data_IF_835736371504
#
_entry.id   IF_835736371504
#
_cell.length_a   1.000
_cell.length_b   1.000
_cell.length_c   1.000
_cell.angle_alpha   90.00
_cell.angle_beta   90.00
_cell.angle_gamma   90.00
#
_symmetry.space_group_name_H-M   'P 1'
#
loop_
_entity.id
_entity.type
_entity.pdbx_description
1 polymer ?
#
# COMPACT_ATOMS: atom_id res chain seq x y z
N UNK A 1 -2.46 22.93 -0.81
CA UNK A 1 -3.78 21.93 -1.21
C UNK A 1 -3.23 20.73 -1.31
N UNK A 2 -2.17 20.11 -0.19
CA UNK A 2 -1.71 18.27 0.07
C UNK A 2 -2.33 17.80 1.11
N UNK A 3 -2.63 18.51 2.14
CA UNK A 3 -3.22 17.76 3.24
C UNK A 3 -4.46 17.61 3.52
N UNK A 4 -5.24 17.80 2.53
CA UNK A 4 -6.58 16.81 3.04
C UNK A 4 -7.11 15.52 2.38
N UNK A 5 -5.76 14.70 1.46
CA UNK A 5 -5.69 13.60 1.10
C UNK A 5 -6.15 12.15 1.42
N UNK A 6 -6.01 12.36 2.70
CA UNK A 6 -5.96 11.01 3.61
C UNK A 6 -6.71 10.84 4.12
N UNK A 7 -8.18 11.96 4.29
CA UNK A 7 -9.67 11.65 4.65
C UNK A 7 -10.44 11.28 3.75
N UNK A 8 -10.26 11.46 2.40
CA UNK A 8 -11.11 11.13 1.60
C UNK A 8 -11.20 9.92 1.15
N UNK A 9 -9.89 9.26 0.94
CA UNK A 9 -9.35 8.22 0.45
C UNK A 9 -10.36 6.61 1.62
N UNK A 10 -10.72 7.21 2.92
CA UNK A 10 -10.84 6.35 4.26
C UNK A 10 -12.35 6.14 4.42
N UNK A 11 -13.20 7.59 3.48
CA UNK A 11 -14.40 7.29 4.06
C UNK A 11 -15.40 6.42 2.84
N UNK A 12 -14.53 6.33 1.23
CA UNK A 12 -15.46 6.00 0.70
C UNK A 12 -15.17 4.52 0.44
N UNK A 13 -14.06 3.89 1.07
CA UNK A 13 -13.84 3.23 1.24
C UNK A 13 -14.28 1.61 2.24
N UNK A 14 -15.28 2.21 2.82
CA UNK A 14 -16.11 1.41 4.34
C UNK A 14 -18.02 1.11 3.39
N UNK A 15 -17.85 0.49 2.04
CA UNK A 15 -18.59 -0.15 1.78
C UNK A 15 -18.26 -1.13 0.49
N UNK A 16 -17.54 -1.82 0.61
CA UNK A 16 -17.27 -3.50 -0.01
C UNK A 16 -15.79 -4.03 0.64
N UNK A 17 -16.35 -4.72 1.82
CA UNK A 17 -15.41 -5.90 2.29
C UNK A 17 -16.01 -6.52 3.52
N UNK A 18 -16.66 -7.06 3.58
CA UNK A 18 -17.33 -8.84 3.53
C UNK A 18 -17.22 -9.50 3.12
N UNK A 19 -15.75 -9.65 3.21
CA UNK A 19 -15.75 -11.24 3.07
C UNK A 19 -14.41 -11.76 3.53
N UNK A 20 -14.95 -12.70 4.67
CA UNK A 20 -14.01 -13.99 5.23
C UNK A 20 -13.45 -14.84 3.93
N UNK A 21 -12.60 -14.56 3.96
CA UNK A 21 -11.57 -16.16 3.14
C UNK A 21 -10.54 -16.31 4.15
N UNK A 22 -10.38 -17.16 4.38
CA UNK A 22 -8.74 -18.21 5.01
C UNK A 22 -8.27 -18.41 3.45
N UNK A 23 -7.48 -17.44 3.28
CA UNK A 23 -6.18 -18.28 2.03
C UNK A 23 -6.00 -19.35 2.51
N UNK A 24 -6.24 -20.47 2.30
CA UNK A 24 -5.16 -22.06 1.83
C UNK A 24 -4.88 -21.70 0.86
N UNK A 25 -3.15 -21.25 1.30
CA UNK A 25 -1.93 -21.37 -0.16
C UNK A 25 -1.99 -23.11 0.05
N UNK A 26 -2.24 -23.79 -1.16
CA UNK A 26 -2.01 -25.24 -1.69
C UNK A 26 -0.57 -25.62 -1.65
N UNK A 27 -0.55 -26.34 -0.63
CA UNK A 27 1.28 -27.00 -1.54
C UNK A 27 1.76 -27.48 -3.07
N UNK A 28 2.52 -26.78 -3.68
CA UNK A 28 3.37 -27.69 -5.01
C UNK A 28 4.12 -28.14 -4.29
N UNK A 29 3.76 -29.66 -4.08
CA UNK A 29 4.98 -30.71 -4.18
C UNK A 29 6.28 -30.18 -4.83
N UNK A 30 7.18 -30.24 -4.04
CA UNK A 30 8.51 -30.01 -4.24
C UNK A 30 9.34 -31.06 -3.85
N UNK A 31 9.68 -32.26 -4.34
CA UNK A 31 10.58 -33.28 -3.64
C UNK A 31 11.98 -32.52 -2.59
N UNK A 32 11.71 -33.37 -1.36
CA UNK A 32 12.36 -33.13 -0.63
C UNK A 32 14.11 -33.29 -1.30
N UNK A 33 15.37 -32.61 -1.02
CA UNK A 33 16.56 -32.47 -1.46
C UNK A 33 16.89 -31.86 -0.91
N UNK A 34 17.89 -32.20 0.60
CA UNK A 34 18.41 -31.13 1.71
C UNK A 34 19.15 -29.60 1.61
N UNK A 35 18.09 -28.75 1.28
CA UNK A 35 18.74 -27.32 1.14
C UNK A 35 18.87 -26.58 2.51
N UNK A 36 20.22 -26.89 2.84
CA UNK A 36 21.11 -25.84 3.98
C UNK A 36 20.62 -24.24 3.80
N UNK A 37 20.41 -23.86 2.84
CA UNK A 37 19.99 -21.70 2.22
C UNK A 37 18.35 -21.68 2.80
N UNK A 38 18.94 -21.24 3.70
CA UNK A 38 17.19 -20.21 4.07
C UNK A 38 16.53 -19.27 2.89
N UNK A 39 15.45 -19.87 2.70
CA UNK A 39 14.55 -19.30 1.62
C UNK A 39 14.91 -17.18 1.60
N UNK A 40 14.83 -17.05 2.81
CA UNK A 40 15.24 -15.69 2.65
C UNK A 40 16.36 -15.19 2.14
N UNK A 41 17.38 -15.72 2.34
CA UNK A 41 18.65 -15.57 1.68
C UNK A 41 18.72 -16.08 0.47
N UNK A 42 18.18 -17.39 -0.50
CA UNK A 42 18.13 -17.39 -1.65
C UNK A 42 17.11 -16.45 -2.35
N UNK A 43 15.82 -16.02 -1.68
CA UNK A 43 15.13 -14.80 -2.77
C UNK A 43 16.43 -13.66 -2.53
N UNK A 44 16.63 -13.00 -1.43
CA UNK A 44 17.99 -12.15 -1.39
C UNK A 44 18.86 -11.93 -2.78
N UNK A 45 19.71 -13.68 -2.71
CA UNK A 45 21.03 -13.52 -3.92
C UNK A 45 20.18 -14.15 -4.65
N UNK A 46 18.88 -14.25 -5.46
CA UNK A 46 18.45 -14.14 -6.30
C UNK A 46 18.38 -12.74 -6.86
N UNK A 47 17.85 -11.99 -6.30
CA UNK A 47 17.56 -10.64 -6.75
C UNK A 47 18.84 -10.13 -6.94
N UNK A 48 19.67 -9.91 -6.08
CA UNK A 48 20.86 -9.14 -6.14
C UNK A 48 21.75 -9.88 -7.31
N UNK A 49 21.83 -10.88 -7.42
CA UNK A 49 22.53 -11.54 -8.92
C UNK A 49 22.36 -11.17 -10.04
N UNK A 50 20.45 -10.49 -10.06
CA UNK A 50 19.95 -10.06 -11.40
C UNK A 50 20.09 -8.58 -11.42
N UNK A 51 20.96 -7.68 -10.48
CA UNK A 51 20.49 -6.42 -10.37
C UNK A 51 22.55 -6.84 -10.63
N UNK A 52 23.08 -7.69 -10.49
CA UNK A 52 24.42 -7.73 -10.75
C UNK A 52 24.73 -8.34 -12.32
N UNK A 53 23.55 -8.32 -12.91
CA UNK A 53 23.47 -8.72 -14.93
C UNK A 53 23.03 -9.78 -14.58
N UNK A 54 23.58 -10.77 -13.63
CA UNK A 54 22.72 -12.34 -14.51
C UNK A 54 21.42 -12.42 -14.92
N UNK A 55 21.20 -13.18 -15.73
CA UNK A 55 19.34 -13.09 -16.39
C UNK A 55 18.57 -13.72 -15.61
N UNK A 56 17.55 -13.05 -15.08
CA UNK A 56 16.96 -12.71 -13.80
C UNK A 56 15.72 -14.23 -14.41
N UNK A 57 15.60 -14.41 -15.97
CA UNK A 57 14.84 -15.57 -16.61
C UNK A 57 15.56 -16.86 -16.64
N UNK A 58 16.33 -16.85 -16.38
CA UNK A 58 17.49 -18.23 -15.99
C UNK A 58 18.58 -18.61 -14.80
N UNK A 59 18.07 -17.80 -13.70
CA UNK A 59 18.85 -17.97 -12.60
C UNK A 59 18.70 -19.05 -12.07
N UNK A 60 19.84 -20.03 -11.33
CA UNK A 60 19.94 -21.19 -10.98
C UNK A 60 20.77 -21.29 -9.51
N UNK A 61 19.90 -21.37 -8.74
CA UNK A 61 21.08 -21.65 -7.47
C UNK A 61 21.37 -22.52 -7.14
N UNK A 62 22.56 -23.27 -6.98
CA UNK A 62 22.84 -24.33 -6.48
C UNK A 62 23.72 -24.44 -5.12
N UNK A 63 23.92 -25.25 -4.14
CA UNK A 63 24.50 -25.24 -2.73
C UNK A 63 25.55 -26.40 -3.01
N UNK A 64 26.89 -26.46 -2.63
CA UNK A 64 27.76 -27.38 -2.83
C UNK A 64 27.73 -28.42 -1.30
N UNK A 65 28.82 -29.30 -1.19
CA UNK A 65 28.50 -30.41 -0.35
C UNK A 65 29.42 -29.41 1.02
N UNK A 66 29.86 -28.59 0.59
CA UNK A 66 30.62 -27.39 2.06
C UNK A 66 29.60 -25.80 2.30
N UNK A 67 28.51 -26.11 1.68
CA UNK A 67 27.61 -25.33 1.92
C UNK A 67 27.97 -23.65 1.13
N UNK A 68 28.77 -23.94 -0.01
CA UNK A 68 28.69 -23.08 -0.49
C UNK A 68 27.59 -22.64 -1.84
N UNK A 69 27.25 -21.43 -1.78
CA UNK A 69 26.19 -21.24 -2.51
C UNK A 69 26.54 -20.66 -4.01
N UNK A 70 26.29 -21.19 -5.34
CA UNK A 70 26.60 -21.26 -6.01
C UNK A 70 25.33 -20.19 -6.82
N UNK A 71 24.89 -18.97 -7.68
CA UNK A 71 24.25 -18.61 -8.26
C UNK A 71 24.33 -18.10 -9.95
N UNK A 72 23.80 -19.22 -10.28
CA UNK A 72 24.51 -19.40 -12.21
C UNK A 72 23.18 -18.71 -13.27
N UNK A 73 23.77 -18.03 -14.41
CA UNK A 73 22.73 -17.71 -15.27
C UNK A 73 23.00 -18.77 -16.52
N UNK A 74 22.26 -19.17 -17.04
CA UNK A 74 22.46 -19.86 -18.70
C UNK A 74 23.72 -19.74 -19.76
N UNK A 75 24.27 -18.39 -19.87
CA UNK A 75 25.35 -17.48 -20.39
C UNK A 75 26.34 -18.04 -19.45
N UNK A 76 26.63 -18.50 -18.69
CA UNK A 76 27.84 -18.96 -18.07
C UNK A 76 28.58 -17.84 -17.34
N UNK A 77 27.67 -16.38 -16.41
CA UNK A 77 28.07 -15.58 -15.20
C UNK A 77 27.59 -16.81 -14.52
N UNK A 78 29.02 -16.43 -12.97
CA UNK A 78 28.21 -16.97 -11.85
C UNK A 78 28.29 -16.17 -10.68
N UNK A 79 27.73 -16.18 -10.13
CA UNK A 79 28.60 -15.57 -7.97
C UNK A 79 28.61 -16.61 -7.31
N UNK A 80 29.94 -16.42 -6.55
CA UNK A 80 29.77 -17.39 -5.84
C UNK A 80 29.90 -17.09 -4.28
N UNK A 81 29.25 -17.46 -3.22
CA UNK A 81 29.19 -16.94 -1.88
C UNK A 81 29.47 -18.24 -0.96
N UNK A 82 30.92 -17.95 -0.38
CA UNK A 82 31.28 -18.97 0.54
C UNK A 82 30.78 -19.08 1.75
N UNK A 83 30.16 -20.12 2.13
CA UNK A 83 29.48 -20.22 3.83
C UNK A 83 30.62 -19.72 4.78
N UNK A 84 30.46 -19.21 6.01
CA UNK A 84 31.06 -18.59 6.92
C UNK A 84 30.74 -19.32 7.95
N UNK A 85 31.58 -19.33 8.89
CA UNK A 85 31.22 -19.87 10.22
C UNK A 85 29.88 -19.74 11.28
N UNK A 86 29.34 -18.88 10.73
CA UNK A 86 28.58 -18.55 11.70
C UNK A 86 26.80 -18.00 11.29
N UNK A 87 26.82 -19.07 10.00
CA UNK A 87 25.71 -19.30 9.09
C UNK A 87 25.55 -18.09 8.82
N UNK A 88 26.44 -17.23 7.95
CA UNK A 88 26.75 -15.96 7.13
C UNK A 88 27.31 -16.47 5.32
N UNK A 89 27.14 -15.88 4.53
CA UNK A 89 27.17 -15.85 3.33
C UNK A 89 28.40 -15.06 2.82
N UNK A 90 29.60 -15.24 2.29
CA UNK A 90 30.75 -13.78 1.98
C UNK A 90 31.13 -14.30 0.42
N UNK A 91 30.82 -13.02 -0.56
CA UNK A 91 31.47 -13.49 -1.69
C UNK A 91 32.51 -12.02 -1.77
N UNK A 92 34.05 -12.50 -2.96
CA UNK A 92 34.52 -11.36 -2.93
C UNK A 92 34.14 -11.19 -4.45
N UNK A 93 35.04 -9.67 -4.44
CA UNK A 93 34.39 -9.51 -6.15
C UNK A 93 35.98 -9.31 -6.66
N UNK A 94 36.09 -9.40 -7.97
CA UNK A 94 37.13 -9.50 -8.89
C UNK A 94 38.39 -8.16 -8.30
N UNK A 95 37.34 -6.85 -7.12
CA UNK A 95 38.20 -5.69 -7.05
C UNK A 95 38.85 -6.17 -5.80
N UNK A 96 38.55 -7.63 -4.54
CA UNK A 96 38.97 -7.90 -3.34
C UNK A 96 37.68 -7.59 -2.58
N UNK A 97 36.62 -6.79 -2.93
CA UNK A 97 35.67 -6.27 -2.44
C UNK A 97 34.78 -7.18 -1.62
N UNK A 98 34.73 -7.78 -0.18
CA UNK A 98 34.28 -8.92 0.28
C UNK A 98 32.65 -8.26 1.04
N UNK A 99 31.92 -8.50 0.31
CA UNK A 99 30.54 -8.63 1.08
C UNK A 99 29.75 -9.61 1.96
N UNK A 100 29.41 -9.75 3.19
CA UNK A 100 28.95 -11.02 3.72
C UNK A 100 27.08 -10.59 3.92
N UNK A 101 26.67 -11.21 4.20
CA UNK A 101 25.35 -11.85 4.26
C UNK A 101 25.13 -12.62 5.14
N UNK A 102 23.88 -12.27 6.09
CA UNK A 102 23.53 -13.18 7.12
C UNK A 102 21.71 -12.82 7.47
N UNK A 103 21.29 -13.34 7.70
CA UNK A 103 20.04 -13.44 8.22
C UNK A 103 20.17 -13.17 9.72
N UNK A 104 19.27 -12.74 10.18
CA UNK A 104 19.03 -12.01 11.65
C UNK A 104 18.09 -13.06 12.29
N UNK A 105 17.57 -12.43 13.61
CA UNK A 105 16.66 -13.60 14.63
C UNK A 105 15.30 -12.88 13.57
N UNK A 106 15.08 -12.23 13.65
CA UNK A 106 13.97 -10.85 13.17
C UNK A 106 13.78 -11.47 11.54
N UNK A 107 14.57 -12.41 11.35
CA UNK A 107 14.22 -12.84 9.15
C UNK A 107 14.41 -11.64 8.44
N UNK A 108 15.55 -10.55 9.01
CA UNK A 108 16.41 -9.27 8.07
C UNK A 108 17.60 -10.02 7.65
N UNK A 109 17.68 -9.52 6.88
CA UNK A 109 19.18 -9.48 5.65
C UNK A 109 19.97 -8.47 6.28
N UNK A 110 20.94 -8.83 6.78
CA UNK A 110 22.23 -8.12 7.13
C UNK A 110 23.23 -8.16 6.47
N UNK A 111 23.67 -7.35 5.44
CA UNK A 111 25.17 -7.31 4.23
C UNK A 111 26.08 -5.84 5.12
N UNK A 112 27.12 -6.93 5.44
CA UNK A 112 28.27 -6.44 5.69
C UNK A 112 29.27 -5.41 4.49
N UNK A 113 30.10 -5.32 4.60
CA UNK A 113 31.02 -5.03 3.56
C UNK A 113 32.75 -4.66 4.88
N UNK A 114 33.57 -5.38 3.91
CA UNK A 114 35.03 -4.83 4.31
C UNK A 114 35.41 -3.81 4.56
N UNK A 115 34.93 -2.87 4.29
CA UNK A 115 35.07 -1.38 4.71
C UNK A 115 34.33 -1.07 6.38
N UNK A 116 33.83 -1.98 6.51
CA UNK A 116 33.14 -1.68 7.90
C UNK A 116 31.55 -1.02 7.63
N UNK A 117 31.16 -1.15 6.80
CA UNK A 117 29.65 -0.57 6.27
C UNK A 117 29.06 -1.87 6.41
N UNK A 118 27.66 -1.55 7.37
CA UNK A 118 26.57 -2.04 7.20
C UNK A 118 24.96 -2.09 6.88
N UNK A 119 24.44 -2.92 5.58
CA UNK A 119 22.85 -2.36 5.36
C UNK A 119 21.92 -3.81 5.88
N UNK A 120 20.83 -3.17 6.64
CA UNK A 120 20.14 -3.77 6.88
C UNK A 120 18.75 -3.99 6.14
N UNK A 121 18.55 -5.11 5.07
CA UNK A 121 17.57 -5.30 3.96
C UNK A 121 16.31 -6.35 4.95
N UNK A 122 15.40 -5.31 4.41
CA UNK A 122 14.06 -5.71 5.09
C UNK A 122 12.69 -6.05 4.48
N UNK A 123 11.71 -6.86 4.66
CA UNK A 123 10.74 -7.61 3.31
C UNK A 123 10.02 -5.92 3.36
N UNK A 124 9.95 -6.18 2.30
CA UNK A 124 8.81 -5.11 2.14
C UNK A 124 7.13 -5.18 2.33
N UNK A 125 6.06 -3.98 2.05
CA UNK A 125 4.97 -4.59 2.46
C UNK A 125 3.98 -5.94 1.23
N UNK A 126 5.14 -6.34 0.59
CA UNK A 126 4.81 -8.16 -0.13
C UNK A 126 5.28 -9.03 0.24
N UNK A 127 6.33 -9.03 1.69
CA UNK A 127 6.97 -9.97 1.84
C UNK A 127 8.47 -10.47 1.25
N UNK A 128 8.89 -9.43 0.51
CA UNK A 128 9.81 -9.81 -0.40
C UNK A 128 11.14 -8.35 -0.27
N UNK A 129 12.70 -8.52 -0.59
CA UNK A 129 13.45 -8.16 -0.53
C UNK A 129 13.23 -6.92 -1.27
N UNK A 130 13.67 -5.87 -1.04
CA UNK A 130 13.77 -4.66 -2.35
C UNK A 130 15.46 -4.48 -2.53
N UNK A 131 16.12 -4.72 -3.88
CA UNK A 131 17.40 -4.42 -3.76
C UNK A 131 17.64 -3.06 -4.68
N UNK A 132 17.89 -2.55 -3.76
CA UNK A 132 18.08 -0.47 -3.96
C UNK A 132 19.86 -0.52 -3.86
N UNK A 133 19.85 0.29 -5.02
CA UNK A 133 21.21 1.00 -5.52
C UNK A 133 21.66 2.21 -4.78
N UNK A 134 20.34 2.71 -4.23
CA UNK A 134 20.57 4.07 -3.40
C UNK A 134 20.23 3.31 -1.68
N UNK A 135 21.06 3.95 -0.78
CA UNK A 135 20.63 4.44 0.08
C UNK A 135 19.54 4.23 1.06
N UNK A 136 18.03 4.35 0.41
CA UNK A 136 16.73 4.16 0.64
C UNK A 136 16.57 2.70 0.64
N UNK A 137 16.14 2.78 2.26
CA UNK A 137 15.72 1.04 2.32
C UNK A 137 14.27 0.98 1.82
N UNK A 138 13.89 -0.14 2.18
CA UNK A 138 12.58 -0.72 1.50
C UNK A 138 11.65 0.14 2.86
N UNK A 139 10.37 0.65 1.78
CA UNK A 139 9.15 0.67 2.73
C UNK A 139 8.80 -0.78 3.33
N UNK A 140 8.61 -0.72 4.67
CA UNK A 140 8.38 -2.12 5.07
C UNK A 140 6.73 -1.44 6.11
N UNK A 141 6.09 -3.05 6.34
CA UNK A 141 5.55 -2.65 7.89
C UNK A 141 5.32 -3.96 7.94
N UNK A 142 5.11 -3.78 9.69
CA UNK A 142 5.37 -4.74 10.39
C UNK A 142 4.79 -4.55 11.43
N UNK A 143 4.03 -6.15 12.26
CA UNK A 143 3.20 -5.76 13.75
C UNK A 143 4.57 -5.72 15.03
N UNK A 144 4.75 -4.83 15.60
CA UNK A 144 5.44 -4.69 16.74
C UNK A 144 4.73 -5.99 18.10
N UNK A 145 5.67 -6.56 18.82
CA UNK A 145 5.40 -7.34 19.86
C UNK A 145 4.13 -6.83 20.61
N UNK A 146 3.46 -5.26 20.61
CA UNK A 146 2.76 -5.16 21.25
C UNK A 146 1.66 -4.57 20.43
N UNK A 147 1.00 -5.56 19.53
CA UNK A 147 0.46 -5.39 18.25
C UNK A 147 0.29 -4.53 17.65
N UNK A 148 1.00 -3.10 17.81
CA UNK A 148 0.97 -1.90 17.18
C UNK A 148 1.91 -2.13 15.56
N UNK A 149 0.84 -1.60 14.15
CA UNK A 149 1.52 -1.58 13.25
C UNK A 149 2.85 -0.32 12.97
N UNK A 150 3.97 -0.44 12.67
CA UNK A 150 4.73 0.11 12.09
C UNK A 150 4.74 -0.03 10.89
N UNK A 151 5.21 1.24 10.21
CA UNK A 151 5.31 1.42 8.89
C UNK A 151 6.97 2.45 8.60
N UNK A 152 7.68 1.91 8.16
CA UNK A 152 8.80 2.79 7.38
C UNK A 152 8.62 2.72 6.16
N UNK A 153 9.56 4.00 5.87
CA UNK A 153 9.13 4.42 4.38
C UNK A 153 10.49 4.65 3.73
N UNK A 154 10.92 4.44 2.49
CA UNK A 154 12.55 4.44 2.20
C UNK A 154 13.00 5.75 2.81
N UNK A 155 12.49 6.67 3.37
CA UNK A 155 13.64 7.61 3.60
C UNK A 155 13.86 7.33 5.08
N UNK A 156 13.34 6.00 5.58
CA UNK A 156 13.58 6.16 7.18
C UNK A 156 12.56 6.81 8.16
N UNK A 157 11.30 7.35 7.62
CA UNK A 157 10.73 8.02 8.56
C UNK A 157 9.77 6.58 8.80
N UNK A 158 9.52 6.73 10.45
CA UNK A 158 8.80 5.32 11.01
C UNK A 158 7.52 6.09 11.55
N UNK A 159 6.76 5.22 10.80
CA UNK A 159 4.81 6.01 11.49
C UNK A 159 4.20 4.70 12.12
N UNK A 160 4.07 4.51 13.37
CA UNK A 160 3.27 4.04 14.54
C UNK A 160 2.06 4.12 14.62
N UNK A 161 1.20 3.02 13.77
CA UNK A 161 -0.80 3.04 14.30
C UNK A 161 -0.38 2.03 15.38
N UNK A 162 -1.16 2.85 16.62
CA UNK A 162 -1.53 1.55 17.81
C UNK A 162 -3.24 2.40 18.42
N UNK A 163 -3.55 1.28 19.02
CA UNK A 163 -4.88 1.62 19.38
C UNK A 163 -4.80 2.30 20.59
N UNK A 164 -5.34 3.34 20.79
CA UNK A 164 -5.29 3.79 22.47
C UNK A 164 -6.41 3.65 23.26
N UNK A 165 -6.12 3.95 24.74
CA UNK A 165 -6.70 3.74 26.18
C UNK A 165 -8.34 3.91 25.80
N UNK A 166 -8.68 4.89 25.15
CA UNK A 166 -10.31 5.34 24.97
C UNK A 166 -10.54 4.73 23.36
N UNK A 167 -10.06 3.46 22.92
CA UNK A 167 -10.39 2.62 22.01
C UNK A 167 -10.51 3.12 20.65
N UNK A 168 -10.12 4.46 20.25
CA UNK A 168 -9.39 4.95 18.97
C UNK A 168 -8.06 4.48 18.52
N UNK A 169 -8.15 4.98 17.34
CA UNK A 169 -6.87 4.72 16.97
C UNK A 169 -5.69 5.84 16.82
N UNK A 170 -4.30 5.79 17.25
CA UNK A 170 -2.61 6.98 17.80
C UNK A 170 -2.61 6.69 16.22
N UNK A 171 -1.78 7.41 15.27
CA UNK A 171 -0.86 7.54 14.16
C UNK A 171 0.33 8.69 14.52
N UNK A 172 1.31 8.19 14.88
CA UNK A 172 2.34 8.60 15.40
C UNK A 172 3.42 8.51 14.26
N UNK A 173 4.69 9.71 14.00
CA UNK A 173 5.51 9.50 13.56
C UNK A 173 6.68 10.16 14.24
N UNK A 174 7.69 9.43 13.99
CA UNK A 174 9.10 9.71 14.24
C UNK A 174 9.52 11.28 14.61
N UNK A 175 8.91 11.89 13.33
CA UNK A 175 8.95 13.56 13.39
C UNK A 175 8.00 14.20 14.38
N UNK A 176 7.36 13.67 15.34
CA UNK A 176 6.36 14.36 15.86
C UNK A 176 5.09 14.54 15.66
N UNK A 177 4.42 14.38 14.44
CA UNK A 177 3.37 14.16 13.95
C UNK A 177 2.55 13.57 14.48
N UNK A 178 1.20 13.66 15.31
CA UNK A 178 0.43 12.61 15.75
C UNK A 178 -1.36 12.84 15.60
N UNK A 179 -1.71 11.88 15.20
CA UNK A 179 -3.24 11.89 14.69
C UNK A 179 -3.77 10.65 15.60
N UNK A 180 -5.06 11.67 16.06
CA UNK A 180 -5.75 10.35 16.63
C UNK A 180 -7.47 10.22 16.03
N UNK A 181 -7.78 9.13 16.14
CA UNK A 181 -9.13 8.96 15.28
C UNK A 181 -9.73 8.39 16.04
N UNK A 182 -10.96 8.86 17.10
CA UNK A 182 -12.22 8.37 17.82
C UNK A 182 -13.37 8.16 16.99
N UNK A 183 -13.88 7.76 18.06
CA UNK A 183 -15.69 7.96 17.52
C UNK A 183 -16.09 8.63 18.85
N UNK A 184 -17.00 9.62 18.33
CA UNK A 184 -17.81 10.39 19.21
C UNK A 184 -19.21 9.79 19.77
N UNK A 185 -19.42 10.19 20.97
CA UNK A 185 -20.54 9.88 21.24
C UNK A 185 -21.94 9.53 20.45
N UNK A 186 -22.33 9.87 19.39
CA UNK A 186 -23.41 9.74 18.19
C UNK A 186 -22.82 8.72 17.24
N UNK A 187 -21.73 8.36 17.55
CA UNK A 187 -20.66 6.89 16.76
C UNK A 187 -20.51 7.65 15.42
N UNK A 188 -20.20 9.19 15.23
CA UNK A 188 -18.99 10.07 14.47
C UNK A 188 -17.75 9.45 14.41
N UNK A 189 -17.30 9.82 13.33
CA UNK A 189 -15.67 9.65 13.06
C UNK A 189 -15.13 11.05 13.65
N UNK A 190 -14.22 11.39 14.88
CA UNK A 190 -13.20 12.18 15.03
C UNK A 190 -12.28 12.09 14.98
N UNK A 191 -11.43 13.17 14.21
CA UNK A 191 -9.98 13.01 13.60
C UNK A 191 -9.24 14.20 14.12
N UNK A 192 -8.03 14.34 15.04
CA UNK A 192 -7.27 15.51 15.56
C UNK A 192 -6.26 15.31 15.10
N UNK A 193 -5.14 16.29 14.88
CA UNK A 193 -3.96 16.01 14.74
C UNK A 193 -3.17 17.43 15.92
N UNK A 194 -2.10 16.93 16.17
CA UNK A 194 -1.54 17.59 17.02
C UNK A 194 -1.20 18.89 16.78
N UNK A 195 -1.36 19.18 15.70
CA UNK A 195 -0.93 20.82 15.07
C UNK A 195 -2.69 21.73 15.49
N UNK A 196 -3.46 21.40 16.10
CA UNK A 196 -4.63 21.75 15.45
C UNK A 196 -5.78 21.74 15.02
N UNK A 197 -5.51 20.48 13.77
CA UNK A 197 -6.71 20.51 13.00
C UNK A 197 -7.47 19.65 13.41
N UNK A 198 -8.50 19.36 12.65
CA UNK A 198 -9.70 18.49 13.26
C UNK A 198 -10.57 18.62 11.92
N UNK A 199 -11.30 17.04 11.87
CA UNK A 199 -12.13 17.06 11.10
C UNK A 199 -13.70 15.37 11.76
N UNK A 200 -14.33 16.25 11.80
CA UNK A 200 -15.45 15.20 12.30
C UNK A 200 -15.94 14.27 10.65
N UNK A 201 -16.79 13.32 10.94
CA UNK A 201 -17.58 12.73 9.68
C UNK A 201 -18.61 12.03 10.72
N UNK A 202 -19.95 12.42 10.24
CA UNK A 202 -20.91 12.60 11.13
C UNK A 202 -22.52 11.71 9.88
N UNK A 203 -23.28 11.33 10.33
CA UNK A 203 -24.16 10.82 9.50
C UNK A 203 -25.44 11.78 10.58
N UNK A 204 -26.63 12.23 9.69
CA UNK A 204 -27.50 12.84 10.08
C UNK A 204 -28.51 11.45 10.13
N UNK A 205 -30.00 12.05 10.90
CA UNK A 205 -30.98 11.05 11.02
C UNK A 205 -32.03 10.62 9.85
N UNK A 206 -30.69 11.49 8.24
CA UNK A 206 -31.61 11.38 7.57
C UNK A 206 -31.08 10.35 6.44
N UNK A 207 -29.99 9.75 7.13
CA UNK A 207 -28.51 8.98 7.02
C UNK A 207 -27.83 10.00 5.78
N UNK A 208 -27.56 11.55 5.98
CA UNK A 208 -26.48 11.98 4.62
C UNK A 208 -25.62 12.38 5.74
N UNK A 209 -24.62 12.13 5.07
CA UNK A 209 -22.98 11.92 5.58
C UNK A 209 -22.45 13.47 5.22
N UNK A 210 -21.95 14.13 6.55
CA UNK A 210 -21.65 15.12 6.68
C UNK A 210 -20.02 15.00 7.40
N UNK A 211 -19.03 16.05 6.40
CA UNK A 211 -17.37 15.94 6.85
C UNK A 211 -17.27 17.28 7.21
N UNK A 212 -17.09 17.58 8.56
CA UNK A 212 -16.59 19.16 8.64
C UNK A 212 -15.26 19.22 9.18
N UNK A 213 -14.57 20.09 8.98
CA UNK A 213 -13.01 20.64 9.49
C UNK A 213 -13.65 22.09 10.47
N UNK A 214 -12.57 21.67 11.63
CA UNK A 214 -12.54 23.11 12.24
C UNK A 214 -12.20 24.33 11.86
N UNK A 215 -11.78 24.57 10.51
CA UNK A 215 -11.55 25.54 9.66
C UNK A 215 -12.54 26.07 8.99
N UNK A 216 -13.64 25.26 9.39
CA UNK A 216 -15.29 26.04 8.86
C UNK A 216 -15.37 25.25 7.04
N UNK A 217 -14.95 24.49 7.09
CA UNK A 217 -15.05 23.44 5.17
C UNK A 217 -15.66 22.59 5.59
N UNK A 218 -17.31 22.49 5.17
CA UNK A 218 -18.31 21.26 5.74
C UNK A 218 -18.23 20.92 3.94
N UNK A 219 -18.70 19.75 3.86
CA UNK A 219 -19.01 18.59 2.41
C UNK A 219 -20.48 17.81 3.03
N UNK A 220 -21.46 17.83 2.72
CA UNK A 220 -22.65 16.86 2.88
C UNK A 220 -22.79 16.05 1.68
N UNK A 221 -22.66 14.63 1.53
CA UNK A 221 -23.63 13.82 1.02
C UNK A 221 -24.60 13.57 0.96
N UNK A 222 -25.60 13.60 0.09
CA UNK A 222 -26.67 13.58 0.53
C UNK A 222 -27.29 12.52 -0.78
N UNK A 223 -28.34 11.47 -0.80
CA UNK A 223 -28.68 10.22 -1.26
C UNK A 223 -30.48 10.74 -1.34
N UNK A 224 -30.56 11.14 -2.25
CA UNK A 224 -32.61 10.64 -2.73
C UNK A 224 -32.83 9.31 -2.73
N UNK A 225 -34.29 9.50 -2.94
CA UNK A 225 -34.91 8.23 -2.89
C UNK A 225 -34.99 7.53 -3.89
N UNK A 226 -34.60 7.96 -5.25
CA UNK A 226 -34.06 7.41 -6.44
C UNK A 226 -32.62 6.51 -6.17
N UNK A 227 -31.90 6.79 -5.42
CA UNK A 227 -30.44 6.10 -5.33
C UNK A 227 -29.42 7.80 -5.95
N UNK A 228 -30.01 8.74 -6.39
CA UNK A 228 -29.09 9.98 -7.07
C UNK A 228 -28.32 10.56 -5.55
N UNK A 229 -27.39 10.73 -6.09
CA UNK A 229 -26.16 11.29 -5.21
C UNK A 229 -25.90 12.70 -5.12
N UNK A 230 -25.71 13.50 -4.16
CA UNK A 230 -25.35 15.03 -4.17
C UNK A 230 -24.66 15.34 -3.32
N UNK A 231 -23.02 16.04 -3.99
CA UNK A 231 -22.30 16.34 -2.93
C UNK A 231 -22.46 18.13 -2.74
N UNK A 232 -22.65 18.39 -1.69
CA UNK A 232 -22.93 19.95 -1.28
C UNK A 232 -21.46 20.79 -0.16
N UNK A 233 -21.03 21.51 -0.68
CA UNK A 233 -20.05 22.10 0.17
C UNK A 233 -20.62 23.63 0.93
N UNK A 234 -20.21 23.65 1.64
CA UNK A 234 -21.21 24.76 2.86
C UNK A 234 -20.41 26.41 2.02
N UNK A 235 -20.09 26.58 0.64
CA UNK A 235 -20.27 27.67 0.06
C UNK A 235 -20.98 27.54 -1.17
N UNK A 236 -22.31 26.55 -1.18
CA UNK A 236 -23.11 26.79 -1.89
C UNK A 236 -22.27 25.76 -2.99
N UNK A 237 -20.99 24.89 -3.25
CA UNK A 237 -20.62 24.43 -4.88
C UNK A 237 -21.25 23.29 -4.57
N UNK A 238 -22.13 22.42 -5.70
CA UNK A 238 -23.00 21.36 -5.30
C UNK A 238 -22.60 20.92 -7.01
N UNK A 239 -22.17 19.50 -6.93
CA UNK A 239 -22.81 18.28 -7.97
C UNK A 239 -23.55 17.29 -7.42
N UNK A 240 -24.76 16.89 -8.15
CA UNK A 240 -25.26 16.01 -8.45
C UNK A 240 -24.61 14.44 -9.35
N UNK A 241 -25.28 13.56 -9.50
CA UNK A 241 -25.12 12.43 -9.99
C UNK A 241 -26.23 11.57 -9.88
N UNK A 242 -27.13 10.74 -11.34
CA UNK A 242 -28.10 9.96 -10.70
C UNK A 242 -28.05 9.06 -11.84
N UNK A 243 -28.43 8.08 -11.82
CA UNK A 243 -28.89 7.11 -12.51
C UNK A 243 -30.25 6.97 -12.99
N UNK A 244 -29.92 6.94 -14.52
CA UNK A 244 -31.57 7.28 -15.37
C UNK A 244 -32.22 5.64 -15.07
N UNK A 245 -33.40 5.40 -15.64
CA UNK A 245 -33.96 4.15 -15.85
C UNK A 245 -33.36 3.32 -16.91
N UNK A 246 -32.57 3.66 -17.75
CA UNK A 246 -31.67 2.69 -19.03
C UNK A 246 -30.53 2.34 -18.11
N UNK A 247 -30.22 2.97 -17.26
CA UNK A 247 -28.82 2.19 -16.53
C UNK A 247 -27.51 3.64 -16.73
N UNK A 248 -27.81 4.56 -17.75
CA UNK A 248 -26.99 5.62 -18.00
C UNK A 248 -27.11 6.56 -16.56
N UNK A 249 -25.69 7.36 -16.57
CA UNK A 249 -25.59 8.14 -15.25
C UNK A 249 -25.42 9.76 -16.31
N UNK A 250 -26.25 10.76 -15.37
CA UNK A 250 -26.43 11.98 -15.33
C UNK A 250 -25.72 12.80 -14.58
N UNK A 251 -24.76 13.74 -14.96
CA UNK A 251 -24.38 14.92 -13.85
C UNK A 251 -24.55 16.38 -13.84
N UNK A 252 -24.38 16.73 -13.00
CA UNK A 252 -24.96 18.52 -13.12
C UNK A 252 -23.95 19.06 -11.74
N UNK A 253 -23.96 20.09 -12.03
CA UNK A 253 -23.02 21.17 -10.97
C UNK A 253 -23.78 22.32 -10.95
N UNK A 254 -24.06 23.08 -9.72
CA UNK A 254 -24.65 24.65 -10.22
C UNK A 254 -23.96 25.27 -10.26
N UNK A 255 -23.34 25.41 -11.32
CA UNK A 255 -22.46 26.45 -12.75
C UNK A 255 -23.44 26.31 -14.04
N UNK A 256 -24.30 24.97 -13.80
CA UNK A 256 -24.60 24.74 -14.92
C UNK A 256 -24.13 23.80 -16.13
N UNK A 257 -23.22 23.20 -15.97
CA UNK A 257 -22.38 22.74 -16.87
C UNK A 257 -23.25 21.02 -16.44
N UNK A 258 -22.65 20.28 -17.59
CA UNK A 258 -23.30 19.12 -17.58
C UNK A 258 -22.82 17.83 -17.89
N UNK A 259 -22.69 16.49 -17.22
CA UNK A 259 -22.20 15.28 -17.94
C UNK A 259 -22.64 14.29 -17.93
N UNK A 260 -22.10 13.42 -18.51
CA UNK A 260 -22.79 11.81 -18.62
C UNK A 260 -22.18 10.82 -19.28
N UNK A 261 -22.38 9.80 -18.58
CA UNK A 261 -21.45 8.42 -18.64
C UNK A 261 -22.92 7.60 -19.66
N UNK A 262 -22.70 6.98 -20.88
CA UNK A 262 -23.64 6.06 -21.34
C UNK A 262 -23.57 4.66 -22.15
N UNK A 263 -24.26 3.92 -21.96
CA UNK A 263 -23.91 1.74 -22.78
C UNK A 263 -24.63 2.39 -24.02
N UNK A 264 -24.03 2.62 -25.40
CA UNK A 264 -24.77 2.09 -26.61
C UNK A 264 -25.44 0.83 -26.65
N UNK A 265 -26.17 0.25 -27.76
CA UNK A 265 -26.54 -0.60 -27.93
C UNK A 265 -25.56 -1.99 -28.38
N UNK A 266 -24.12 -1.77 -28.69
CA UNK A 266 -23.10 -2.23 -28.85
C UNK A 266 -22.63 -2.40 -27.30
N UNK A 267 -22.83 -2.22 -26.41
CA UNK A 267 -22.16 -2.16 -25.59
C UNK A 267 -21.10 -1.27 -24.99
N UNK A 268 -21.00 -0.24 -25.82
CA UNK A 268 -19.68 0.64 -25.78
C UNK A 268 -19.98 1.64 -24.85
N UNK A 269 -18.93 2.04 -24.46
CA UNK A 269 -18.81 3.33 -22.87
C UNK A 269 -19.46 4.41 -23.78
N UNK A 270 -20.03 5.32 -24.16
CA UNK A 270 -19.95 7.27 -24.03
C UNK A 270 -19.71 7.74 -22.97
N UNK A 271 -18.92 8.68 -22.92
CA UNK A 271 -18.60 10.23 -21.78
C UNK A 271 -18.86 11.52 -22.21
N UNK A 272 -19.57 11.93 -21.86
CA UNK A 272 -19.31 13.59 -21.99
C UNK A 272 -19.22 14.55 -20.79
N UNK A 273 -17.92 15.09 -20.72
CA UNK A 273 -17.69 15.77 -19.65
C UNK A 273 -16.70 16.61 -19.98
N UNK A 274 -17.18 17.75 -20.97
CA UNK A 274 -16.62 18.79 -21.01
C UNK A 274 -15.82 19.55 -19.71
N UNK A 275 -16.17 19.53 -18.65
CA UNK A 275 -15.86 20.33 -17.51
C UNK A 275 -15.19 19.42 -16.83
N UNK A 276 -15.34 18.04 -16.50
CA UNK A 276 -14.39 17.43 -15.66
C UNK A 276 -15.54 16.79 -14.50
N UNK A 277 -16.41 17.23 -14.45
CA UNK A 277 -16.98 17.33 -13.09
C UNK A 277 -17.27 15.69 -12.78
N UNK A 278 -17.06 14.69 -13.68
CA UNK A 278 -17.13 13.77 -13.15
C UNK A 278 -15.65 12.87 -12.85
N UNK A 279 -15.01 13.54 -12.64
CA UNK A 279 -13.28 12.94 -13.07
C UNK A 279 -12.96 12.10 -11.82
N UNK A 280 -13.46 12.17 -10.24
CA UNK A 280 -13.28 11.98 -9.40
C UNK A 280 -14.11 10.45 -9.16
N UNK A 281 -15.16 10.26 -9.84
CA UNK A 281 -15.86 8.90 -10.05
C UNK A 281 -15.87 8.57 -11.24
N UNK A 282 -15.70 8.68 -12.31
CA UNK A 282 -15.81 8.64 -13.76
C UNK A 282 -15.46 6.81 -13.73
N UNK A 283 -14.20 6.52 -13.40
CA UNK A 283 -13.78 5.05 -13.20
C UNK A 283 -14.92 4.32 -12.40
N UNK A 284 -15.56 4.79 -11.51
CA UNK A 284 -16.64 3.82 -10.81
C UNK A 284 -17.81 3.59 -11.65
N UNK A 285 -18.17 4.69 -12.28
CA UNK A 285 -19.05 4.61 -12.82
C UNK A 285 -19.18 3.89 -14.52
N UNK A 286 -18.23 3.81 -15.07
CA UNK A 286 -17.65 3.05 -15.62
C UNK A 286 -18.03 1.37 -15.84
N UNK A 287 -17.46 1.49 -14.44
CA UNK A 287 -17.37 -0.46 -13.89
C UNK A 287 -18.85 -0.55 -13.99
N UNK A 288 -19.31 0.24 -12.95
CA UNK A 288 -20.94 -0.18 -12.63
C UNK A 288 -21.78 -0.20 -13.82
N UNK A 289 -21.61 0.43 -14.70
CA UNK A 289 -21.79 0.70 -16.20
C UNK A 289 -21.99 -0.86 -16.65
N UNK A 290 -20.45 -1.31 -17.22
CA UNK A 290 -20.18 -2.54 -17.37
C UNK A 290 -20.28 -3.57 -16.94
N UNK A 291 -21.02 -3.61 -15.71
CA UNK A 291 -21.53 -4.62 -14.98
C UNK A 291 -22.76 -5.31 -14.88
N UNK A 292 -23.55 -4.32 -15.84
CA UNK A 292 -24.68 -4.96 -16.51
C UNK A 292 -24.67 -5.45 -17.99
#
# INVERSE_FOLDING_TARGET
MVRIYILFSFVLSISTVIAKNKLSIGQPNIKMLTDTLSDDIRKYVTKLAASEGLDKGSIKIQTDSWGDVIVSDNWGRSIKYSKDHWDGYTKTDNNGLKTSIKQDYSGNIVVKYNNGKEKTVRKNISGDFDITDHDASPSTASINTLDNMEIRDSHGNLTNVSKNIFGGLDVRDNRGNNTTISKDIFGGLDIRDNKGNSSKVSRNILGDLTIESNNGKRTTIRTDILGGKTIEDNKGSHVSVRKDIFGNYEASDNKGNHASIKKDIFGKVIIDDPKGILENVKFQLIEDLLKQ
#
